data_IF_822803485500
#
_entry.id   IF_822803485500
#
_cell.length_a   1.000
_cell.length_b   1.000
_cell.length_c   1.000
_cell.angle_alpha   90.00
_cell.angle_beta   90.00
_cell.angle_gamma   90.00
#
_symmetry.space_group_name_H-M   'P 1'
#
loop_
_entity.id
_entity.type
_entity.pdbx_description
1 polymer ?
#
# COMPACT_ATOMS: atom_id res chain seq x y z
N UNK A 1 18.64 -24.36 2.90
CA UNK A 1 20.19 -25.08 3.24
C UNK A 1 20.68 -24.58 1.86
N UNK A 2 22.22 -24.20 2.69
CA UNK A 2 22.85 -23.65 1.73
C UNK A 2 23.85 -24.38 1.33
N UNK A 3 23.43 -25.24 -0.04
CA UNK A 3 24.57 -26.23 -0.48
C UNK A 3 26.15 -25.54 -0.38
N UNK A 4 27.08 -26.04 -0.56
CA UNK A 4 28.08 -25.41 -0.67
C UNK A 4 28.77 -26.23 -1.94
N UNK A 5 29.67 -25.17 -2.69
CA UNK A 5 30.30 -26.13 -4.09
C UNK A 5 30.50 -27.30 -4.06
N UNK A 6 31.29 -27.32 -2.96
CA UNK A 6 32.52 -28.52 -2.84
C UNK A 6 31.86 -29.84 -2.66
N UNK A 7 30.08 -29.33 -2.33
CA UNK A 7 29.09 -31.19 -2.41
C UNK A 7 28.81 -31.20 -3.23
N UNK A 8 28.87 -30.11 -4.29
CA UNK A 8 28.31 -30.25 -6.11
C UNK A 8 29.27 -31.43 -6.59
N UNK A 9 28.08 -32.75 -6.94
CA UNK A 9 28.64 -33.60 -7.38
C UNK A 9 29.50 -33.76 -8.57
N UNK A 10 28.91 -33.09 -9.93
CA UNK A 10 29.53 -32.88 -10.85
C UNK A 10 30.70 -32.00 -10.76
N UNK A 11 30.62 -31.10 -10.36
CA UNK A 11 31.76 -30.57 -9.79
C UNK A 11 32.89 -31.34 -9.21
N UNK A 12 32.98 -31.83 -8.58
CA UNK A 12 33.80 -32.88 -8.17
C UNK A 12 34.62 -33.66 -8.65
N UNK A 13 33.03 -34.79 -10.02
CA UNK A 13 33.64 -35.38 -10.70
C UNK A 13 34.28 -34.33 -11.93
N UNK A 14 33.99 -33.04 -12.40
CA UNK A 14 34.91 -32.92 -13.18
C UNK A 14 36.49 -32.36 -12.76
N UNK A 15 36.44 -32.01 -11.71
CA UNK A 15 37.79 -31.84 -10.80
C UNK A 15 38.76 -33.06 -10.60
N UNK A 16 38.01 -33.57 -9.88
CA UNK A 16 38.90 -34.83 -9.06
C UNK A 16 38.87 -36.07 -10.60
N UNK A 17 37.89 -36.05 -11.44
CA UNK A 17 37.74 -37.18 -12.54
C UNK A 17 39.40 -36.75 -13.45
N UNK A 18 39.14 -35.06 -13.83
CA UNK A 18 40.78 -34.92 -14.66
C UNK A 18 41.77 -34.85 -14.40
N UNK A 19 41.95 -34.79 -12.56
CA UNK A 19 43.36 -35.00 -12.10
C UNK A 19 43.63 -36.46 -12.31
N UNK A 20 42.66 -37.60 -11.48
CA UNK A 20 42.70 -38.65 -12.16
C UNK A 20 42.85 -39.24 -12.87
N UNK A 21 41.99 -39.03 -13.77
CA UNK A 21 42.75 -39.53 -15.49
C UNK A 21 44.19 -39.09 -15.83
N UNK A 22 44.45 -37.92 -16.19
CA UNK A 22 45.58 -36.91 -16.50
C UNK A 22 46.54 -37.77 -15.18
N UNK A 23 46.57 -37.73 -13.83
CA UNK A 23 47.49 -38.76 -13.22
C UNK A 23 47.57 -40.13 -13.75
N UNK A 24 46.67 -41.00 -14.20
CA UNK A 24 46.53 -42.66 -14.54
C UNK A 24 47.43 -42.43 -16.09
N UNK A 25 47.17 -41.37 -16.81
CA UNK A 25 48.20 -41.46 -17.72
C UNK A 25 49.34 -40.97 -18.28
N UNK A 26 49.58 -40.03 -17.17
CA UNK A 26 51.10 -39.89 -16.59
C UNK A 26 51.98 -40.81 -16.29
N UNK A 27 51.13 -41.74 -15.47
CA UNK A 27 51.87 -43.04 -14.54
C UNK A 27 52.06 -44.02 -16.15
N UNK A 28 51.00 -44.44 -16.77
CA UNK A 28 51.25 -45.94 -17.66
C UNK A 28 52.15 -45.11 -18.49
N UNK A 29 51.82 -43.33 -19.12
CA UNK A 29 53.29 -43.02 -19.87
C UNK A 29 54.47 -43.78 -19.25
N UNK A 30 54.90 -43.17 -18.12
CA UNK A 30 56.34 -43.18 -17.03
C UNK A 30 56.69 -45.07 -17.01
N UNK A 31 55.33 -46.06 -16.79
CA UNK A 31 55.93 -47.64 -17.03
C UNK A 31 56.07 -47.82 -18.05
N UNK A 32 56.04 -47.08 -19.39
CA UNK A 32 56.19 -47.65 -20.66
C UNK A 32 56.97 -46.93 -21.39
N UNK A 33 57.86 -45.67 -20.54
CA UNK A 33 59.11 -45.44 -21.38
C UNK A 33 60.20 -45.37 -19.85
N UNK A 34 61.49 -45.55 -20.72
CA UNK A 34 62.76 -45.62 -20.03
C UNK A 34 62.93 -44.22 -20.21
N UNK A 35 62.72 -43.54 -18.84
CA UNK A 35 63.37 -42.14 -18.72
C UNK A 35 64.42 -42.05 -18.08
N UNK A 36 65.48 -41.13 -18.93
CA UNK A 36 66.59 -40.71 -17.84
C UNK A 36 66.73 -39.39 -17.71
N UNK A 37 67.41 -38.87 -16.90
CA UNK A 37 67.41 -37.60 -16.33
C UNK A 37 68.04 -36.76 -17.16
N UNK A 38 67.98 -36.32 -18.16
CA UNK A 38 68.41 -35.13 -18.96
C UNK A 38 67.84 -33.81 -19.22
N UNK A 39 68.87 -32.95 -18.89
CA UNK A 39 68.74 -30.97 -18.43
C UNK A 39 68.98 -30.63 -20.23
N UNK A 40 69.36 -31.09 -21.13
CA UNK A 40 68.65 -30.56 -22.57
C UNK A 40 67.32 -30.15 -23.02
N UNK A 41 67.40 -29.30 -23.69
CA UNK A 41 66.44 -29.04 -24.22
C UNK A 41 65.72 -29.36 -25.28
N UNK A 42 66.40 -30.00 -25.83
CA UNK A 42 65.71 -31.58 -26.77
C UNK A 42 64.72 -32.32 -26.58
N UNK A 43 65.90 -32.76 -24.51
CA UNK A 43 64.49 -33.56 -23.66
C UNK A 43 63.32 -33.12 -23.10
N UNK A 44 64.24 -31.37 -23.15
CA UNK A 44 62.32 -31.09 -22.01
C UNK A 44 61.23 -31.13 -23.46
N UNK A 45 61.48 -30.35 -24.73
CA UNK A 45 60.61 -30.50 -25.72
C UNK A 45 60.29 -31.70 -26.29
N UNK A 46 60.74 -32.88 -25.81
CA UNK A 46 60.59 -34.49 -26.06
C UNK A 46 59.32 -34.49 -24.93
N UNK A 47 59.90 -34.50 -23.58
CA UNK A 47 58.85 -34.62 -22.30
C UNK A 47 57.50 -33.85 -22.90
N UNK A 48 57.86 -32.05 -23.06
CA UNK A 48 56.36 -31.97 -22.92
C UNK A 48 55.47 -32.32 -24.21
N UNK A 49 56.18 -33.06 -25.53
CA UNK A 49 55.16 -33.43 -26.75
C UNK A 49 54.97 -34.95 -25.83
N UNK A 50 55.09 -35.69 -25.03
CA UNK A 50 54.83 -37.02 -24.54
C UNK A 50 53.96 -36.50 -23.25
N UNK A 51 53.92 -36.10 -22.49
CA UNK A 51 52.97 -35.40 -21.56
C UNK A 51 52.20 -34.64 -21.98
N UNK A 52 51.88 -34.34 -22.93
CA UNK A 52 50.71 -33.05 -23.90
C UNK A 52 49.27 -33.23 -23.93
N UNK A 53 49.28 -34.65 -23.93
CA UNK A 53 47.79 -35.82 -23.61
C UNK A 53 47.67 -35.42 -22.25
N UNK A 54 48.28 -36.35 -21.23
CA UNK A 54 48.11 -35.86 -20.12
C UNK A 54 47.72 -34.34 -19.24
N UNK A 55 48.49 -33.27 -19.59
CA UNK A 55 48.50 -32.28 -19.07
C UNK A 55 46.85 -31.65 -19.95
N UNK A 56 46.45 -32.13 -21.18
CA UNK A 56 45.16 -31.35 -22.01
C UNK A 56 44.05 -32.55 -21.09
N UNK A 57 44.05 -33.31 -20.51
CA UNK A 57 42.50 -33.86 -19.91
C UNK A 57 42.95 -33.23 -18.81
N UNK A 58 44.00 -32.88 -17.77
CA UNK A 58 43.83 -32.40 -16.25
C UNK A 58 43.35 -30.92 -16.87
N UNK A 59 44.02 -30.05 -17.71
CA UNK A 59 43.60 -28.54 -17.96
C UNK A 59 41.89 -28.77 -18.49
N UNK A 60 41.42 -29.89 -19.34
CA UNK A 60 39.86 -29.59 -19.90
C UNK A 60 38.81 -29.88 -18.20
N UNK A 61 39.33 -31.18 -17.37
CA UNK A 61 38.78 -31.41 -16.50
C UNK A 61 38.53 -30.07 -15.45
N UNK A 62 40.19 -28.91 -15.31
CA UNK A 62 39.52 -27.81 -14.47
C UNK A 62 39.26 -26.74 -15.16
N UNK A 63 38.92 -26.68 -16.60
CA UNK A 63 38.11 -26.11 -17.38
C UNK A 63 36.26 -26.33 -17.26
N UNK A 64 36.13 -27.71 -16.93
CA UNK A 64 34.64 -28.51 -16.87
C UNK A 64 34.62 -27.82 -15.63
N UNK A 65 35.11 -28.37 -14.12
CA UNK A 65 35.09 -27.94 -12.95
C UNK A 65 34.44 -26.45 -12.66
N UNK A 66 35.57 -25.23 -13.71
CA UNK A 66 35.63 -24.05 -13.40
C UNK A 66 33.96 -23.63 -14.15
N UNK A 67 33.92 -23.88 -15.16
CA UNK A 67 32.49 -24.14 -15.58
C UNK A 67 31.16 -24.31 -14.74
N UNK A 68 31.48 -25.36 -14.22
CA UNK A 68 30.45 -25.92 -13.11
C UNK A 68 30.48 -24.79 -11.77
N UNK A 69 31.25 -24.66 -11.25
CA UNK A 69 31.60 -23.46 -10.06
C UNK A 69 30.75 -22.35 -10.86
N UNK A 70 31.08 -21.25 -11.64
CA UNK A 70 30.16 -20.61 -12.29
C UNK A 70 28.53 -20.55 -12.18
N UNK A 71 28.41 -21.58 -12.73
CA UNK A 71 26.66 -22.23 -12.78
C UNK A 71 26.00 -22.32 -11.75
N UNK A 72 27.09 -22.92 -10.80
CA UNK A 72 26.65 -22.96 -9.32
C UNK A 72 26.45 -21.65 -8.51
N UNK A 73 27.79 -20.84 -9.08
CA UNK A 73 27.36 -19.40 -8.32
C UNK A 73 26.26 -18.48 -9.06
N UNK A 74 25.85 -19.01 -10.35
CA UNK A 74 24.51 -17.79 -10.78
C UNK A 74 23.02 -18.75 -10.22
N UNK A 75 23.41 -20.34 -9.87
CA UNK A 75 21.86 -20.52 -8.95
C UNK A 75 21.91 -20.33 -7.43
N UNK A 76 22.91 -20.09 -6.78
CA UNK A 76 23.34 -19.07 -5.87
C UNK A 76 22.63 -18.02 -5.84
N UNK A 77 23.22 -17.14 -6.56
CA UNK A 77 22.89 -15.72 -7.04
C UNK A 77 21.27 -15.48 -7.16
N UNK A 78 20.51 -16.59 -7.99
CA UNK A 78 19.16 -16.85 -8.14
C UNK A 78 18.63 -16.99 -6.59
N UNK A 79 18.98 -17.35 -6.24
CA UNK A 79 17.94 -18.07 -4.64
C UNK A 79 18.50 -16.52 -3.95
N UNK A 80 19.26 -16.19 -3.72
CA UNK A 80 19.74 -15.11 -3.41
C UNK A 80 18.92 -14.16 -3.38
N UNK A 81 18.68 -13.36 -4.68
CA UNK A 81 17.47 -12.39 -5.32
C UNK A 81 16.20 -13.37 -4.96
N UNK A 82 15.62 -14.09 -5.12
CA UNK A 82 14.63 -14.72 -4.44
C UNK A 82 14.07 -14.45 -3.16
N UNK A 83 15.22 -14.56 -2.12
CA UNK A 83 15.00 -14.03 -1.39
C UNK A 83 14.99 -13.07 -0.69
N UNK A 84 16.13 -11.79 -1.31
CA UNK A 84 15.84 -10.34 -1.41
C UNK A 84 14.70 -9.71 -1.34
N UNK A 85 13.82 -10.53 -2.85
CA UNK A 85 12.59 -10.09 -3.07
C UNK A 85 11.96 -10.28 -1.96
N UNK A 86 11.47 -11.10 -1.46
CA UNK A 86 10.60 -12.10 -0.54
C UNK A 86 10.76 -11.03 0.85
N UNK A 87 11.91 -10.51 1.49
CA UNK A 87 12.26 -9.58 2.33
C UNK A 87 12.01 -8.12 2.05
N UNK A 88 12.55 -7.76 0.85
CA UNK A 88 12.06 -6.25 0.48
C UNK A 88 10.22 -6.42 0.20
N UNK A 89 10.04 -7.11 0.08
CA UNK A 89 7.83 -6.71 -0.34
C UNK A 89 7.76 -7.02 1.27
N UNK A 90 8.34 -7.96 2.26
CA UNK A 90 7.44 -7.92 3.50
C UNK A 90 8.02 -6.23 4.14
N UNK A 91 9.23 -5.52 3.50
CA UNK A 91 9.75 -4.58 4.55
C UNK A 91 8.72 -3.62 3.36
N UNK A 92 8.66 -3.18 2.54
CA UNK A 92 7.59 -2.22 1.80
C UNK A 92 6.25 -2.39 2.33
N UNK A 93 5.88 -3.59 2.19
CA UNK A 93 4.39 -3.14 2.69
C UNK A 93 4.60 -3.00 4.66
N UNK A 94 5.50 -3.26 5.57
CA UNK A 94 5.68 -2.44 6.53
C UNK A 94 5.97 -0.98 6.58
N UNK A 95 6.72 -0.34 5.82
CA UNK A 95 6.97 0.81 5.59
C UNK A 95 6.03 1.70 5.20
N UNK A 96 5.32 1.10 4.41
CA UNK A 96 4.10 1.50 3.52
C UNK A 96 3.03 1.81 4.83
N UNK A 97 2.65 1.02 5.52
CA UNK A 97 1.59 0.61 6.17
C UNK A 97 2.06 2.18 6.96
N UNK A 98 2.91 1.96 7.80
CA UNK A 98 3.72 3.55 8.37
C UNK A 98 3.56 4.24 7.99
N UNK A 99 3.96 4.40 6.96
CA UNK A 99 3.92 5.94 6.60
C UNK A 99 2.47 6.36 6.07
N UNK A 100 1.65 5.51 5.98
CA UNK A 100 0.18 5.86 5.87
C UNK A 100 -0.25 6.72 7.28
N UNK A 101 -0.26 5.22 8.67
CA UNK A 101 -0.54 5.85 9.69
C UNK A 101 0.07 7.42 10.38
N UNK A 102 1.40 7.30 9.91
CA UNK A 102 2.37 9.05 9.90
C UNK A 102 1.02 9.90 9.17
N UNK A 103 0.69 9.96 8.43
CA UNK A 103 -0.11 10.83 7.21
C UNK A 103 -1.90 11.13 7.57
N UNK A 104 -2.10 10.07 8.68
CA UNK A 104 -3.49 9.91 9.55
C UNK A 104 -3.16 10.94 10.84
N UNK A 105 -1.83 10.93 11.48
CA UNK A 105 -1.58 11.71 12.57
C UNK A 105 -1.17 13.08 12.68
N UNK A 106 -0.62 13.27 11.40
CA UNK A 106 -0.41 14.79 10.89
C UNK A 106 -1.64 15.00 10.70
N UNK A 107 -2.69 14.87 9.74
CA UNK A 107 -3.69 15.52 9.35
C UNK A 107 -4.98 15.61 10.55
N UNK A 108 -5.15 14.41 11.72
CA UNK A 108 -5.52 14.40 12.93
C UNK A 108 -5.19 15.71 13.47
N UNK A 109 -3.68 15.57 13.80
CA UNK A 109 -2.91 17.06 14.50
C UNK A 109 -3.74 18.52 13.88
N UNK A 110 -3.88 17.92 12.73
CA UNK A 110 -3.92 19.57 11.72
C UNK A 110 -5.49 19.91 11.99
N UNK A 111 -6.54 19.28 12.09
CA UNK A 111 -7.79 19.80 11.73
C UNK A 111 -8.39 19.21 13.73
N UNK A 112 -8.08 18.94 14.11
CA UNK A 112 -8.83 18.42 15.38
C UNK A 112 -9.52 17.57 14.93
N UNK A 113 -9.56 16.91 14.47
CA UNK A 113 -10.60 15.03 14.60
C UNK A 113 -9.59 14.08 14.94
N UNK A 114 -10.05 13.02 14.56
CA UNK A 114 -10.03 11.26 15.50
C UNK A 114 -10.76 10.48 14.07
N UNK A 115 -9.32 9.71 13.66
CA UNK A 115 -9.90 8.41 12.95
C UNK A 115 -9.60 6.75 13.79
N UNK A 116 -10.53 6.48 13.79
CA UNK A 116 -11.31 5.53 14.81
C UNK A 116 -10.47 4.15 14.47
N UNK A 117 -9.98 3.93 13.74
CA UNK A 117 -10.14 2.28 13.29
C UNK A 117 -9.14 2.63 11.83
N UNK A 118 -7.69 2.82 11.60
CA UNK A 118 -6.63 3.56 11.12
C UNK A 118 -6.15 1.99 10.35
N UNK A 119 -6.67 0.90 10.62
CA UNK A 119 -6.31 -0.54 10.26
C UNK A 119 -7.25 -0.60 9.19
N UNK A 120 -8.62 -0.94 9.52
CA UNK A 120 -9.54 -0.87 8.83
C UNK A 120 -10.34 -0.40 7.50
N UNK A 121 -9.56 1.45 7.69
CA UNK A 121 -9.21 2.22 6.92
C UNK A 121 -8.22 2.13 5.71
N UNK A 122 -6.86 1.76 6.27
CA UNK A 122 -5.81 0.97 5.55
C UNK A 122 -6.00 0.06 4.64
N UNK A 123 -6.92 -0.85 5.48
CA UNK A 123 -7.56 -2.54 4.96
C UNK A 123 -8.42 -2.06 3.17
N UNK A 124 -9.18 -1.18 3.52
CA UNK A 124 -10.13 -0.80 2.71
C UNK A 124 -9.83 0.18 1.55
N UNK A 125 -8.22 0.74 1.65
CA UNK A 125 -7.82 1.09 0.31
C UNK A 125 -6.94 0.55 -0.42
N UNK A 126 -6.33 -0.87 0.77
CA UNK A 126 -5.68 -0.72 0.56
C UNK A 126 -6.02 -2.36 0.84
N UNK A 127 -6.92 -3.47 -0.11
CA UNK A 127 -7.28 -4.46 -0.26
C UNK A 127 -6.33 -5.58 0.06
N UNK A 128 -5.46 -5.54 -1.08
CA UNK A 128 -5.04 -6.63 -1.62
C UNK A 128 -3.43 -6.29 -0.97
N UNK A 129 -3.27 -5.81 -0.38
CA UNK A 129 -1.99 -6.03 0.59
C UNK A 129 -1.72 -6.47 1.44
N UNK A 130 -0.38 -7.20 1.71
CA UNK A 130 -0.41 -8.40 2.90
C UNK A 130 1.10 -8.32 2.69
N UNK A 131 1.71 -9.01 3.60
CA UNK A 131 3.02 -9.07 3.92
C UNK A 131 4.19 -9.49 2.75
N UNK A 132 3.00 -10.44 1.92
CA UNK A 132 3.90 -11.23 0.95
C UNK A 132 3.41 -10.42 -0.86
N UNK A 133 2.36 -9.73 -0.70
CA UNK A 133 2.04 -9.10 -1.71
C UNK A 133 1.94 -7.47 -1.54
N UNK A 134 2.41 -6.58 -2.69
CA UNK A 134 2.22 -5.29 -2.11
C UNK A 134 2.15 -4.18 -3.30
N UNK A 135 1.07 -3.41 -2.90
CA UNK A 135 0.97 -2.36 -4.48
C UNK A 135 1.00 -1.07 -3.50
N UNK A 136 1.61 -0.17 -4.15
CA UNK A 136 1.35 1.09 -3.91
C UNK A 136 0.23 1.71 -4.22
N UNK A 137 -0.29 1.81 -5.38
CA UNK A 137 -1.27 2.27 -5.93
C UNK A 137 -2.74 1.19 -5.25
N UNK A 138 -3.93 2.42 -4.68
CA UNK A 138 -4.98 1.58 -4.44
C UNK A 138 -5.89 1.21 -5.24
N UNK A 139 -5.35 0.99 -7.02
CA UNK A 139 -6.20 0.47 -7.95
C UNK A 139 -6.55 -0.94 -7.46
N UNK A 140 -7.58 -1.29 -7.91
CA UNK A 140 -8.44 -3.23 -8.35
C UNK A 140 -7.35 -3.34 -9.91
N UNK A 141 -6.66 -4.38 -10.21
CA UNK A 141 -6.07 -4.38 -11.54
C UNK A 141 -7.10 -4.72 -12.53
N UNK A 142 -8.87 -4.91 -12.14
CA UNK A 142 -9.58 -5.08 -13.05
C UNK A 142 -10.64 -3.78 -12.87
N UNK A 143 -11.02 -2.85 -12.25
CA UNK A 143 -11.77 -2.01 -12.30
C UNK A 143 -10.91 -0.37 -12.37
N UNK A 144 -11.25 0.60 -12.81
CA UNK A 144 -10.60 1.53 -13.22
C UNK A 144 -10.70 2.61 -11.79
N UNK A 145 -11.61 2.27 -10.81
CA UNK A 145 -11.88 3.03 -9.89
C UNK A 145 -11.71 1.88 -8.46
N UNK A 146 -10.65 2.79 -8.08
CA UNK A 146 -10.56 2.88 -6.42
C UNK A 146 -11.63 3.10 -5.19
N UNK A 147 -11.83 1.93 -4.26
CA UNK A 147 -12.90 2.62 -3.11
C UNK A 147 -12.72 4.49 -3.01
N UNK A 148 -11.44 4.53 -3.18
CA UNK A 148 -11.35 5.99 -3.31
C UNK A 148 -11.98 6.88 -3.70
N UNK A 149 -12.03 6.58 -4.86
CA UNK A 149 -12.53 6.96 -6.17
C UNK A 149 -14.00 7.22 -5.75
N UNK A 150 -14.72 5.90 -5.40
CA UNK A 150 -15.95 6.16 -5.21
C UNK A 150 -16.08 6.89 -4.14
N UNK A 151 -15.76 7.18 -3.54
CA UNK A 151 -16.44 8.24 -1.98
C UNK A 151 -15.75 9.45 -2.69
N UNK A 152 -14.92 10.14 -2.96
CA UNK A 152 -14.79 11.38 -3.75
C UNK A 152 -15.84 11.79 -4.53
N UNK A 153 -16.22 10.62 -5.56
CA UNK A 153 -17.45 10.76 -6.08
C UNK A 153 -19.02 11.12 -5.50
N UNK A 154 -18.75 10.73 -4.38
CA UNK A 154 -20.00 10.71 -3.43
C UNK A 154 -20.15 11.94 -3.23
N UNK A 155 -18.41 12.59 -2.65
CA UNK A 155 -17.83 13.62 -1.67
C UNK A 155 -18.48 14.68 -2.68
N UNK A 156 -17.94 15.03 -3.89
CA UNK A 156 -18.32 16.14 -4.73
C UNK A 156 -19.90 15.98 -5.13
N UNK A 157 -20.72 15.38 -5.11
CA UNK A 157 -21.77 15.10 -5.26
C UNK A 157 -23.02 15.61 -3.96
N UNK A 158 -22.57 15.23 -2.90
CA UNK A 158 -22.73 15.90 -1.44
C UNK A 158 -22.66 17.47 -1.26
N UNK A 159 -21.26 17.97 -2.25
CA UNK A 159 -20.90 19.32 -2.14
C UNK A 159 -21.92 20.29 -2.93
N UNK A 160 -22.41 19.48 -4.27
CA UNK A 160 -22.98 20.10 -5.15
C UNK A 160 -24.67 19.83 -4.61
N UNK A 161 -24.66 19.58 -3.92
CA UNK A 161 -26.03 19.28 -2.98
C UNK A 161 -26.37 20.45 -2.13
N UNK A 162 -25.26 20.44 -1.24
CA UNK A 162 -24.61 21.50 -0.15
C UNK A 162 -24.92 23.10 -0.62
N UNK A 163 -24.09 23.14 -1.72
CA UNK A 163 -24.13 24.25 -2.47
C UNK A 163 -25.95 24.45 -2.54
N UNK A 164 -26.63 23.70 -3.28
CA UNK A 164 -27.88 23.89 -3.85
C UNK A 164 -29.07 24.94 -2.92
N UNK A 165 -28.54 23.49 -1.39
CA UNK A 165 -29.41 23.73 -0.15
C UNK A 165 -29.27 25.20 0.43
N UNK A 166 -27.99 25.57 0.64
CA UNK A 166 -27.19 27.13 1.12
C UNK A 166 -27.76 27.87 -0.02
N UNK A 167 -27.89 27.96 -1.41
CA UNK A 167 -28.47 29.12 -1.72
C UNK A 167 -29.57 29.65 -1.65
N UNK A 168 -30.81 28.41 -1.39
CA UNK A 168 -31.99 28.41 -1.07
C UNK A 168 -32.01 28.85 0.07
N UNK A 169 -31.36 28.55 1.12
CA UNK A 169 -31.89 29.05 2.52
C UNK A 169 -31.25 30.25 2.46
N UNK A 170 -30.23 31.02 1.97
CA UNK A 170 -29.75 32.15 1.85
C UNK A 170 -30.95 32.85 1.10
N UNK A 171 -32.31 32.37 0.12
CA UNK A 171 -32.53 33.61 -0.65
C UNK A 171 -34.20 33.11 0.40
N UNK A 172 -34.39 32.14 1.23
CA UNK A 172 -35.53 32.22 1.81
C UNK A 172 -34.94 31.09 3.28
N UNK A 173 -35.06 31.79 4.49
CA UNK A 173 -34.77 30.62 5.68
C UNK A 173 -35.71 29.79 5.40
N UNK A 174 -36.69 29.70 5.32
CA UNK A 174 -37.68 28.13 5.43
C UNK A 174 -37.69 27.09 4.13
N UNK A 175 -36.65 27.47 2.99
CA UNK A 175 -36.74 26.93 2.11
C UNK A 175 -35.05 26.04 2.17
N UNK A 176 -34.50 25.30 1.90
CA UNK A 176 -35.35 24.02 1.21
C UNK A 176 -36.26 23.45 2.72
N UNK A 177 -36.98 22.44 3.03
CA UNK A 177 -37.58 21.33 3.91
C UNK A 177 -36.47 20.52 4.84
N UNK A 178 -37.25 20.64 5.76
CA UNK A 178 -36.69 19.80 6.99
C UNK A 178 -35.84 18.63 6.55
N UNK A 179 -37.03 17.55 5.92
CA UNK A 179 -36.37 16.52 5.18
C UNK A 179 -35.46 16.17 4.23
N UNK A 180 -35.62 17.61 3.43
CA UNK A 180 -34.76 17.67 2.26
C UNK A 180 -33.20 17.78 2.52
N UNK A 181 -33.50 18.70 3.64
CA UNK A 181 -32.01 18.64 4.68
C UNK A 181 -31.59 17.77 5.20
N UNK A 182 -32.21 16.73 6.22
CA UNK A 182 -32.32 15.77 6.78
C UNK A 182 -31.40 14.70 5.67
N UNK A 183 -32.08 14.76 4.32
CA UNK A 183 -31.75 13.48 3.98
C UNK A 183 -30.18 13.42 3.60
N UNK A 184 -29.75 14.79 3.08
CA UNK A 184 -28.36 15.68 2.83
C UNK A 184 -28.01 15.30 3.65
N UNK A 185 -27.84 15.66 5.04
CA UNK A 185 -27.26 15.78 6.11
C UNK A 185 -26.93 14.29 6.46
N UNK A 186 -27.55 12.90 6.36
CA UNK A 186 -27.82 11.82 6.42
C UNK A 186 -26.79 10.93 5.88
N UNK A 187 -26.68 11.57 4.35
CA UNK A 187 -26.06 11.00 3.16
C UNK A 187 -24.70 11.66 3.69
N UNK A 188 -24.50 13.00 4.01
CA UNK A 188 -23.04 13.28 4.48
C UNK A 188 -22.18 12.33 5.60
N UNK A 189 -22.91 12.44 6.66
CA UNK A 189 -22.47 11.18 7.98
C UNK A 189 -22.40 10.74 7.75
N UNK A 190 -23.04 9.36 6.94
CA UNK A 190 -22.66 8.17 6.26
C UNK A 190 -21.41 8.14 5.64
N UNK A 191 -21.03 9.33 4.45
CA UNK A 191 -19.59 9.70 4.11
C UNK A 191 -18.84 9.82 5.18
N UNK A 192 -18.89 10.61 6.05
CA UNK A 192 -17.88 10.78 7.02
C UNK A 192 -17.71 9.63 7.98
N UNK A 193 -18.63 8.88 8.19
CA UNK A 193 -18.38 7.55 8.63
C UNK A 193 -17.50 6.16 8.03
N UNK A 194 -17.80 6.43 6.63
CA UNK A 194 -17.06 5.79 5.89
C UNK A 194 -15.47 5.77 5.59
N UNK A 195 -15.36 7.47 5.66
CA UNK A 195 -14.14 8.17 6.33
C UNK A 195 -13.38 7.70 7.47
N UNK A 196 -14.15 7.04 8.37
CA UNK A 196 -14.04 6.86 9.60
C UNK A 196 -13.47 8.19 10.42
N UNK A 197 -13.88 9.12 9.78
CA UNK A 197 -13.78 10.44 10.62
C UNK A 197 -14.89 10.55 11.73
N UNK A 198 -13.99 11.21 13.17
CA UNK A 198 -14.84 11.60 14.13
C UNK A 198 -14.34 13.09 14.47
N UNK A 199 -15.55 13.79 14.41
CA UNK A 199 -15.54 15.37 15.11
C UNK A 199 -15.42 15.65 16.69
N UNK A 200 -14.55 15.79 17.66
CA UNK A 200 -14.35 15.55 18.85
C UNK A 200 -16.04 16.36 19.32
N UNK A 201 -16.20 17.25 18.60
CA UNK A 201 -17.31 18.02 19.60
C UNK A 201 -18.29 18.00 18.49
N UNK A 202 -18.68 17.00 18.08
CA UNK A 202 -20.19 16.73 16.84
C UNK A 202 -20.98 16.25 18.14
N UNK A 203 -22.69 16.62 17.83
CA UNK A 203 -23.65 16.58 18.63
C UNK A 203 -24.55 15.49 18.02
N UNK A 204 -25.56 14.52 18.88
CA UNK A 204 -25.97 14.07 18.33
C UNK A 204 -26.89 14.10 18.09
N UNK A 205 -28.13 13.43 16.53
CA UNK A 205 -29.60 13.78 16.01
C UNK A 205 -30.41 14.06 17.23
N UNK A 206 -31.14 14.88 17.28
CA UNK A 206 -32.81 14.68 18.55
C UNK A 206 -33.32 13.29 18.29
N UNK A 207 -33.91 12.69 18.84
CA UNK A 207 -34.56 11.19 18.96
C UNK A 207 -36.22 11.43 18.16
N UNK A 208 -36.52 12.85 18.14
CA UNK A 208 -37.49 13.11 16.96
C UNK A 208 -37.31 12.92 15.81
N UNK A 209 -36.14 13.30 15.30
CA UNK A 209 -35.56 13.48 13.55
C UNK A 209 -35.23 11.43 13.39
N UNK A 210 -35.06 10.65 14.28
CA UNK A 210 -34.11 9.31 13.62
C UNK A 210 -34.44 8.57 12.83
N UNK A 211 -36.23 8.71 12.70
CA UNK A 211 -36.70 7.95 11.16
C UNK A 211 -36.28 8.75 10.24
N UNK A 212 -35.51 9.88 9.96
CA UNK A 212 -34.92 10.31 8.93
C UNK A 212 -33.23 10.11 8.52
N UNK A 213 -32.87 9.36 9.53
CA UNK A 213 -31.30 9.30 9.93
C UNK A 213 -31.19 7.85 9.74
N UNK A 214 -29.87 7.13 9.88
CA UNK A 214 -29.41 5.68 10.12
C UNK A 214 -29.87 5.28 11.49
N UNK A 215 -30.06 4.02 11.59
CA UNK A 215 -30.37 3.20 12.45
C UNK A 215 -28.98 3.37 13.76
N UNK A 216 -28.36 3.87 13.54
CA UNK A 216 -27.00 3.62 14.58
C UNK A 216 -26.06 4.91 14.99
N UNK A 217 -26.80 5.01 16.09
CA UNK A 217 -26.49 6.29 17.14
C UNK A 217 -25.10 6.77 16.67
N UNK A 218 -23.84 5.98 16.38
CA UNK A 218 -22.60 6.59 16.56
C UNK A 218 -22.42 6.92 14.58
N UNK A 219 -23.04 6.89 13.83
CA UNK A 219 -23.50 7.72 12.37
C UNK A 219 -24.09 9.13 12.63
N UNK A 220 -24.83 9.36 13.68
CA UNK A 220 -25.86 10.51 13.85
C UNK A 220 -25.00 11.52 14.37
N UNK A 221 -23.84 11.90 14.06
CA UNK A 221 -23.25 12.34 15.15
C UNK A 221 -22.50 14.29 13.92
N UNK A 222 -23.55 15.04 14.24
CA UNK A 222 -23.49 16.02 13.43
C UNK A 222 -22.19 16.93 14.09
N UNK A 223 -21.25 17.05 13.10
CA UNK A 223 -20.38 18.19 12.98
C UNK A 223 -20.67 19.81 13.63
N UNK A 224 -19.60 20.18 14.12
CA UNK A 224 -20.35 21.64 15.20
C UNK A 224 -20.01 22.67 14.28
N UNK A 225 -19.51 22.22 13.17
CA UNK A 225 -19.61 23.59 11.79
C UNK A 225 -19.57 23.10 10.76
N UNK A 226 -20.71 22.90 9.70
CA UNK A 226 -20.79 21.83 8.32
C UNK A 226 -19.41 22.41 7.49
N UNK A 227 -19.88 23.92 7.21
CA UNK A 227 -18.96 24.48 6.30
C UNK A 227 -17.22 23.82 6.54
N UNK A 228 -16.76 24.12 7.43
CA UNK A 228 -15.65 23.17 7.96
C UNK A 228 -15.54 22.09 8.27
N UNK A 229 -16.18 21.52 8.65
CA UNK A 229 -16.10 19.92 8.50
C UNK A 229 -16.09 19.53 6.76
N UNK A 230 -16.85 20.03 5.61
CA UNK A 230 -16.47 19.94 4.65
C UNK A 230 -14.98 20.44 4.00
N UNK A 231 -14.61 21.68 4.67
CA UNK A 231 -13.18 21.71 4.42
C UNK A 231 -12.60 20.67 4.60
N UNK A 232 -12.64 20.40 5.74
CA UNK A 232 -11.58 19.03 6.81
C UNK A 232 -11.69 17.98 5.71
N UNK A 233 -13.02 17.58 5.20
CA UNK A 233 -12.96 16.46 4.19
C UNK A 233 -12.45 16.41 2.80
N UNK A 234 -12.40 17.66 2.42
CA UNK A 234 -11.74 18.39 1.22
C UNK A 234 -10.61 17.86 1.15
N UNK A 235 -9.57 18.79 2.49
CA UNK A 235 -8.47 18.47 2.65
C UNK A 235 -7.85 16.74 2.88
N UNK A 236 -8.88 16.31 3.60
CA UNK A 236 -8.59 14.49 4.02
C UNK A 236 -8.54 13.70 2.31
N UNK A 237 -9.20 13.90 1.58
CA UNK A 237 -9.29 13.72 0.45
C UNK A 237 -8.24 13.88 -0.88
N UNK A 238 -7.47 15.65 -0.40
CA UNK A 238 -6.22 15.54 -1.16
C UNK A 238 -5.22 14.85 -0.49
N UNK A 239 -4.91 15.13 1.09
CA UNK A 239 -3.82 14.06 1.40
C UNK A 239 -4.03 12.49 1.02
N UNK A 240 -5.41 11.73 1.01
CA UNK A 240 -5.77 10.42 0.70
C UNK A 240 -4.97 10.24 -0.42
N UNK A 241 -5.49 11.30 -1.16
CA UNK A 241 -5.37 10.97 -2.72
C UNK A 241 -3.70 11.24 -3.44
N UNK A 242 -3.21 12.20 -2.46
CA UNK A 242 -1.83 12.37 -2.81
C UNK A 242 -1.07 10.71 -2.34
N UNK A 243 -1.48 10.19 -1.59
CA UNK A 243 -0.69 8.91 -0.75
C UNK A 243 -0.90 7.95 -1.98
N UNK A 244 -2.17 7.33 -1.95
CA UNK A 244 -2.93 6.25 -2.20
C UNK A 244 -3.28 6.48 -4.10
N UNK A 245 -3.07 7.48 -4.98
CA UNK A 245 -3.28 7.74 -6.31
C UNK A 245 -2.21 8.30 -6.87
N UNK A 246 -1.29 8.63 -6.45
CA UNK A 246 -0.10 9.67 -7.20
C UNK A 246 -0.29 9.63 -8.62
N UNK A 247 0.15 8.54 -9.59
CA UNK A 247 -0.53 8.61 -10.84
C UNK A 247 -1.39 9.67 -11.36
N UNK A 248 -2.71 10.13 -9.99
CA UNK A 248 -3.88 10.65 -10.57
C UNK A 248 -3.94 12.12 -10.29
N UNK A 249 -3.25 12.56 -9.21
CA UNK A 249 -3.18 13.51 -8.59
C UNK A 249 -3.66 14.49 -9.59
N UNK A 250 -3.39 14.61 -10.57
CA UNK A 250 -4.19 15.99 -11.35
C UNK A 250 -5.54 15.72 -12.14
N UNK A 251 -5.81 14.63 -11.86
CA UNK A 251 -7.18 14.55 -12.06
C UNK A 251 -7.92 14.77 -11.33
N UNK A 252 -8.21 14.76 -10.03
CA UNK A 252 -8.62 14.67 -9.19
C UNK A 252 -9.22 15.76 -8.98
N UNK A 253 -10.42 16.63 -9.36
CA UNK A 253 -11.23 17.76 -9.22
C UNK A 253 -11.90 17.50 -8.12
N UNK A 254 -11.43 18.45 -6.78
CA UNK A 254 -12.27 18.30 -5.53
C UNK A 254 -13.39 19.55 -5.61
N UNK A 255 -14.61 19.63 -5.74
CA UNK A 255 -15.54 20.75 -6.02
C UNK A 255 -15.13 21.24 -5.18
N UNK A 256 -14.34 22.83 -5.01
CA UNK A 256 -13.82 24.10 -4.70
C UNK A 256 -14.64 24.34 -3.76
N UNK A 257 -15.05 24.21 -2.03
CA UNK A 257 -16.24 24.65 -1.26
C UNK A 257 -15.85 26.15 -0.87
N UNK A 258 -17.10 26.61 -1.26
CA UNK A 258 -17.71 28.06 -1.13
C UNK A 258 -17.56 28.50 0.52
N UNK A 259 -17.13 29.20 1.32
CA UNK A 259 -17.50 29.85 2.66
C UNK A 259 -19.05 30.22 2.73
N UNK A 260 -19.08 29.14 3.53
CA UNK A 260 -20.99 28.79 4.23
C UNK A 260 -21.30 30.30 5.10
N UNK A 261 -21.96 31.18 5.07
CA UNK A 261 -22.76 31.51 5.97
C UNK A 261 -23.42 30.66 7.00
N UNK A 262 -23.10 31.26 8.45
CA UNK A 262 -23.33 30.33 9.27
C UNK A 262 -25.11 30.26 9.58
N UNK A 263 -25.98 30.94 8.34
CA UNK A 263 -27.39 30.36 8.65
C UNK A 263 -27.60 28.80 8.41
N UNK A 264 -26.80 28.03 7.51
CA UNK A 264 -27.39 26.66 7.16
C UNK A 264 -26.79 26.04 8.62
N UNK A 265 -25.50 26.11 9.28
CA UNK A 265 -25.09 25.72 10.58
C UNK A 265 -26.85 26.11 12.11
N UNK A 266 -27.26 27.04 11.26
CA UNK A 266 -28.71 27.67 12.66
C UNK A 266 -29.66 27.26 11.90
N UNK A 267 -29.69 26.31 10.49
CA UNK A 267 -30.54 26.08 10.33
C UNK A 267 -30.97 24.46 10.87
N UNK A 268 -29.52 23.79 11.02
CA UNK A 268 -29.69 22.59 11.61
C UNK A 268 -29.85 22.56 13.16
N UNK A 269 -29.85 23.61 13.95
CA UNK A 269 -29.82 23.31 15.43
C UNK A 269 -31.49 22.66 15.54
N UNK A 270 -32.16 22.66 14.48
CA UNK A 270 -33.69 21.76 14.67
C UNK A 270 -33.25 20.63 14.71
N UNK A 271 -32.28 19.57 14.22
CA UNK A 271 -32.07 18.35 14.36
C UNK A 271 -31.23 18.16 15.58
N UNK A 272 -31.26 18.77 16.54
CA UNK A 272 -30.38 18.93 17.91
C UNK A 272 -30.96 19.14 18.70
N UNK A 273 -31.95 19.82 18.57
CA UNK A 273 -32.70 20.78 19.81
C UNK A 273 -34.07 19.90 20.18
N UNK A 274 -33.93 18.82 20.82
CA UNK A 274 -35.33 18.67 21.27
C UNK A 274 -36.17 19.66 22.37
N UNK A 275 -35.46 20.42 22.63
CA UNK A 275 -36.31 21.17 24.30
C UNK A 275 -36.62 22.60 23.68
N UNK A 276 -36.85 23.03 22.30
CA UNK A 276 -37.26 23.84 22.11
C UNK A 276 -38.96 24.01 21.62
N UNK A 277 -39.14 22.57 21.55
CA UNK A 277 -40.86 22.12 20.90
C UNK A 277 -41.71 22.42 21.66
N UNK A 278 -40.96 22.09 23.08
CA UNK A 278 -42.01 21.62 24.18
C UNK A 278 -42.64 22.76 25.08
N UNK A 279 -41.44 23.59 25.18
CA UNK A 279 -42.07 25.07 25.55
C UNK A 279 -43.15 26.03 25.41
N UNK A 280 -43.52 26.08 23.87
CA UNK A 280 -44.46 26.85 23.58
C UNK A 280 -45.57 26.22 23.51
N UNK A 281 -45.95 24.85 24.07
CA UNK A 281 -46.83 24.22 24.18
C UNK A 281 -47.71 24.61 25.47
N UNK A 282 -47.21 25.03 26.49
CA UNK A 282 -47.25 25.43 28.27
C UNK A 282 -47.60 26.28 28.53
N UNK A 283 -48.32 27.20 27.94
CA UNK A 283 -49.02 28.29 28.10
C UNK A 283 -50.62 28.41 27.34
N UNK A 284 -51.40 27.74 28.03
CA UNK A 284 -52.70 28.25 27.29
C UNK A 284 -52.78 29.22 28.19
N UNK A 285 -53.26 30.43 28.17
CA UNK A 285 -53.87 32.01 29.33
C UNK A 285 -54.66 31.50 29.21
N UNK A 286 -54.98 31.03 30.86
CA UNK A 286 -56.59 31.00 31.71
C UNK A 286 -56.17 32.54 32.41
N UNK A 287 -56.78 33.35 31.72
CA UNK A 287 -57.51 34.83 31.96
C UNK A 287 -59.04 35.20 31.11
#
# INVERSE_FOLDING_TARGET
MNKKLSQDVWFRLSFWGGLFLGGLLSLLLTLNNDFEFCAQLTCYSYFLELFALPIHVVASGMALAAFRATIFRSDQTNTQIEAAIVQNRFKNYIDHKKEFMNLLDAFESSYDVQIKSRLYLYKNIFPENSPTRMKFDSKNLNNDKSWIDNLLKQFNESIKEFKGLNMRISVNYNSPSDNEIARWLSSYLILIHQLDINFPRSQMVSESFKGLFSSYDHINMIPPNIGESLLVISAYFKDLASFCLPSRIEGLKIDGIVTTGGRFDERLKVFIDDQNLDKDKKHPLTS
#
